data_IF_000699433974
#
_entry.id   IF_000699433974
#
_cell.length_a   1.000
_cell.length_b   1.000
_cell.length_c   1.000
_cell.angle_alpha   90.00
_cell.angle_beta   90.00
_cell.angle_gamma   90.00
#
_symmetry.space_group_name_H-M   'P 1'
#
loop_
_entity.id
_entity.type
_entity.pdbx_description
1 polymer ?
#
# COMPACT_ATOMS: atom_id res chain seq x y z
N UNK A 1 8.59 -20.39 -18.81
CA UNK A 1 9.22 -18.77 -19.21
C UNK A 1 7.80 -18.15 -19.49
N UNK A 2 7.03 -18.44 -20.46
CA UNK A 2 5.76 -17.36 -20.23
C UNK A 2 4.65 -17.81 -19.74
N UNK A 3 4.50 -18.65 -18.58
CA UNK A 3 3.67 -18.62 -17.53
C UNK A 3 4.42 -17.77 -16.37
N UNK A 4 5.12 -17.63 -16.07
CA UNK A 4 6.13 -16.37 -14.85
C UNK A 4 5.90 -15.63 -15.20
N UNK A 5 5.75 -15.01 -16.75
CA UNK A 5 5.67 -13.53 -17.04
C UNK A 5 4.05 -13.23 -16.98
N UNK A 6 3.00 -13.78 -17.02
CA UNK A 6 2.08 -13.58 -17.30
C UNK A 6 1.39 -13.09 -15.45
N UNK A 7 2.03 -14.25 -14.78
CA UNK A 7 1.87 -14.13 -13.18
C UNK A 7 2.25 -12.75 -12.66
N UNK A 8 3.71 -12.42 -13.15
CA UNK A 8 4.27 -10.85 -13.49
C UNK A 8 3.53 -9.66 -13.95
N UNK A 9 2.75 -10.01 -14.86
CA UNK A 9 2.02 -8.79 -15.39
C UNK A 9 0.55 -8.74 -14.61
N UNK A 10 -0.14 -9.85 -14.14
CA UNK A 10 -1.07 -9.86 -12.78
C UNK A 10 -1.37 -8.99 -11.80
N UNK A 11 0.31 -9.29 -10.99
CA UNK A 11 0.50 -8.41 -9.35
C UNK A 11 1.00 -7.01 -9.76
N UNK A 12 1.20 -6.73 -10.99
CA UNK A 12 1.49 -5.35 -11.56
C UNK A 12 0.55 -4.54 -11.15
N UNK A 13 -0.60 -5.62 -12.37
CA UNK A 13 -1.67 -4.78 -12.73
C UNK A 13 -2.37 -4.13 -11.02
N UNK A 14 -2.80 -5.17 -10.42
CA UNK A 14 -2.99 -5.42 -8.82
C UNK A 14 -2.22 -4.65 -8.46
N UNK A 15 -1.38 -4.10 -8.17
CA UNK A 15 -0.75 -3.28 -7.14
C UNK A 15 -0.48 -1.85 -7.81
N UNK A 16 -0.74 -1.93 -9.31
CA UNK A 16 -1.48 -0.41 -9.48
C UNK A 16 -2.58 -0.03 -9.08
N UNK A 17 -3.67 -0.88 -8.75
CA UNK A 17 -5.21 -1.01 -8.70
C UNK A 17 -5.20 -0.07 -7.37
N UNK A 18 -4.49 -0.77 -6.64
CA UNK A 18 -4.40 -0.87 -5.26
C UNK A 18 -3.95 0.86 -4.89
N UNK A 19 -2.80 1.16 -5.49
CA UNK A 19 -2.67 2.43 -5.60
C UNK A 19 -2.88 3.74 -6.26
N UNK A 20 -3.91 3.54 -7.12
CA UNK A 20 -4.87 4.33 -7.41
C UNK A 20 -6.03 4.20 -6.58
N UNK A 21 -6.41 3.25 -6.01
CA UNK A 21 -7.64 3.06 -5.17
C UNK A 21 -6.93 3.96 -3.93
N UNK A 22 -5.90 3.70 -3.50
CA UNK A 22 -5.12 4.70 -2.54
C UNK A 22 -5.61 6.34 -2.56
N UNK A 23 -4.75 6.43 -3.89
CA UNK A 23 -5.21 8.02 -4.51
C UNK A 23 -6.50 8.46 -4.63
N UNK A 24 -7.23 7.88 -5.07
CA UNK A 24 -8.68 8.83 -4.67
C UNK A 24 -9.18 8.34 -3.70
N UNK A 25 -8.98 7.81 -2.88
CA UNK A 25 -9.43 8.00 -1.37
C UNK A 25 -8.97 9.35 -0.93
N UNK A 26 -7.22 9.45 -1.07
CA UNK A 26 -6.76 11.03 -0.72
C UNK A 26 -7.81 12.20 -1.69
N UNK A 27 -8.20 11.89 -2.99
CA UNK A 27 -8.32 13.53 -3.62
C UNK A 27 -9.75 13.86 -3.44
N UNK A 28 -10.97 12.37 -3.42
CA UNK A 28 -12.44 12.67 -2.84
C UNK A 28 -13.05 13.27 -1.38
N UNK A 29 -12.17 12.62 -0.73
CA UNK A 29 -12.82 12.83 1.10
C UNK A 29 -12.02 14.02 1.53
N UNK A 30 -13.46 14.66 2.11
CA UNK A 30 -12.69 15.59 2.56
C UNK A 30 -12.34 16.01 4.15
N UNK A 31 -12.94 15.30 4.59
CA UNK A 31 -13.10 14.22 5.87
C UNK A 31 -11.38 13.47 6.46
N UNK A 32 -10.39 13.84 7.45
CA UNK A 32 -9.44 13.15 7.58
C UNK A 32 -9.66 11.64 8.17
N UNK A 33 -10.71 12.03 9.25
CA UNK A 33 -11.41 10.59 9.98
C UNK A 33 -11.58 9.67 9.02
N UNK A 34 -12.35 9.69 7.72
CA UNK A 34 -13.04 8.67 6.87
C UNK A 34 -11.84 8.46 5.99
N UNK A 35 -10.73 8.96 5.75
CA UNK A 35 -9.44 8.86 4.62
C UNK A 35 -9.09 7.54 5.49
N UNK A 36 -8.72 8.16 6.59
CA UNK A 36 -7.76 7.23 7.71
C UNK A 36 -8.71 5.79 7.42
N UNK A 37 -9.71 5.77 8.17
CA UNK A 37 -10.86 4.71 8.17
C UNK A 37 -10.78 3.54 6.93
N UNK A 38 -10.73 4.56 5.72
CA UNK A 38 -10.81 3.38 4.65
C UNK A 38 -9.30 3.01 4.29
N UNK A 39 -8.76 3.69 4.71
CA UNK A 39 -7.19 3.28 4.64
C UNK A 39 -6.44 2.06 5.14
N UNK A 40 -7.19 2.13 6.54
CA UNK A 40 -6.96 0.79 7.72
C UNK A 40 -7.87 -0.14 7.26
N UNK A 41 -9.02 0.14 6.72
CA UNK A 41 -9.63 -1.14 6.50
C UNK A 41 -9.37 -2.21 4.98
N UNK A 42 -8.91 -0.91 4.27
CA UNK A 42 -8.08 -1.77 3.08
C UNK A 42 -6.86 -2.40 3.25
N UNK A 43 -5.99 -1.90 4.31
CA UNK A 43 -4.63 -2.12 4.43
C UNK A 43 -4.59 -3.59 5.32
N UNK A 44 -5.93 -3.62 6.23
CA UNK A 44 -6.63 -4.96 7.08
C UNK A 44 -6.95 -6.11 6.10
N UNK A 45 -7.54 -5.83 5.35
CA UNK A 45 -8.42 -6.92 4.26
C UNK A 45 -6.95 -7.19 3.51
N UNK A 46 -6.01 -6.44 3.17
CA UNK A 46 -4.95 -6.99 1.75
C UNK A 46 -3.84 -7.64 3.29
N UNK A 47 -3.55 -7.12 4.88
CA UNK A 47 -3.33 -7.89 5.55
C UNK A 47 -3.22 -9.38 5.89
N UNK A 48 -5.22 -9.59 6.20
CA UNK A 48 -5.56 -10.31 6.96
C UNK A 48 -5.36 -11.57 5.44
N UNK A 49 -5.56 -11.26 4.42
CA UNK A 49 -5.32 -12.05 2.83
C UNK A 49 -3.88 -12.54 3.09
N UNK A 50 -3.10 -11.51 3.03
CA UNK A 50 -1.48 -11.51 2.90
C UNK A 50 -0.89 -12.96 3.95
N UNK A 51 -1.57 -12.51 4.79
CA UNK A 51 -1.21 -13.64 6.43
C UNK A 51 -1.84 -14.90 6.46
N UNK A 52 -3.21 -15.02 5.65
CA UNK A 52 -3.68 -16.33 5.41
C UNK A 52 -2.69 -16.77 4.38
N UNK A 53 -2.45 -15.95 3.81
CA UNK A 53 -1.88 -17.18 2.25
C UNK A 53 -0.12 -16.82 2.42
N UNK A 54 0.35 -16.51 3.92
CA UNK A 54 1.78 -16.73 4.47
C UNK A 54 1.50 -17.64 5.23
N UNK A 55 0.26 -17.75 6.43
CA UNK A 55 0.25 -19.48 6.86
C UNK A 55 -0.33 -20.55 6.59
N UNK A 56 -1.01 -20.22 5.22
CA UNK A 56 -0.90 -21.73 4.18
C UNK A 56 0.28 -22.28 3.64
N UNK A 57 1.37 -21.21 3.60
CA UNK A 57 2.36 -21.46 2.55
C UNK A 57 3.51 -22.13 3.37
N UNK A 58 3.75 -21.94 5.03
CA UNK A 58 4.51 -21.99 5.71
C UNK A 58 4.61 -23.53 6.24
N UNK A 59 3.52 -24.28 6.19
CA UNK A 59 3.42 -25.88 6.42
C UNK A 59 3.33 -27.06 5.59
N UNK A 60 2.62 -26.92 4.93
CA UNK A 60 2.01 -28.13 3.74
C UNK A 60 1.26 -27.63 2.64
N UNK A 61 2.60 -27.19 1.43
CA UNK A 61 1.93 -27.15 0.20
C UNK A 61 2.73 -27.12 -1.26
N UNK A 62 2.44 -27.79 -1.65
CA UNK A 62 3.73 -28.06 -2.99
C UNK A 62 4.48 -27.42 -3.68
N UNK A 63 4.48 -26.06 -3.33
CA UNK A 63 5.29 -25.21 -3.84
C UNK A 63 6.19 -23.92 -3.40
N UNK A 64 7.52 -24.06 -2.78
CA UNK A 64 8.35 -23.31 -2.09
C UNK A 64 8.19 -22.09 -2.54
N UNK A 65 8.19 -21.37 -1.27
CA UNK A 65 7.94 -19.61 -1.39
C UNK A 65 8.79 -19.21 -1.30
N UNK A 66 10.00 -19.30 -2.05
CA UNK A 66 11.27 -18.96 -2.15
C UNK A 66 12.22 -18.73 -3.33
N UNK A 67 11.85 -18.75 -4.38
CA UNK A 67 12.14 -18.38 -5.70
C UNK A 67 11.94 -17.45 -6.39
N UNK A 68 10.52 -16.81 -6.03
CA UNK A 68 10.57 -15.63 -6.54
C UNK A 68 10.19 -14.16 -6.02
N UNK A 69 11.36 -13.35 -6.20
CA UNK A 69 10.78 -11.89 -5.05
C UNK A 69 9.62 -11.37 -5.80
N UNK A 70 8.80 -12.22 -6.46
CA UNK A 70 7.42 -11.44 -6.77
C UNK A 70 6.39 -12.31 -6.70
N UNK A 71 5.81 -13.04 -5.92
CA UNK A 71 5.17 -13.94 -5.40
C UNK A 71 3.85 -12.97 -4.78
N UNK A 72 2.81 -13.19 -5.15
CA UNK A 72 1.15 -12.64 -4.47
C UNK A 72 1.68 -12.16 -3.25
N UNK A 73 1.69 -13.44 -2.37
CA UNK A 73 1.87 -13.09 -0.73
C UNK A 73 2.82 -12.02 -0.35
N UNK A 74 3.85 -11.82 -1.14
CA UNK A 74 4.65 -11.04 -0.62
C UNK A 74 4.25 -9.38 -1.04
N UNK A 75 3.82 -9.46 -2.34
CA UNK A 75 3.27 -8.07 -2.75
C UNK A 75 1.80 -7.55 -2.28
N UNK A 76 0.92 -8.47 -1.71
CA UNK A 76 -0.02 -8.34 -0.35
C UNK A 76 0.31 -8.05 0.92
N UNK A 77 1.48 -8.22 1.42
CA UNK A 77 2.28 -8.11 2.38
C UNK A 77 2.99 -6.37 2.40
N UNK A 78 3.63 -6.38 1.27
CA UNK A 78 4.11 -5.16 1.42
C UNK A 78 2.93 -3.77 0.67
N UNK A 79 2.02 -4.36 0.09
CA UNK A 79 1.04 -3.39 -0.03
C UNK A 79 0.03 -2.83 1.11
N UNK A 80 0.07 -3.92 2.34
CA UNK A 80 -0.73 -3.40 3.41
C UNK A 80 0.42 -2.80 4.03
N UNK A 81 1.02 -2.76 4.13
CA UNK A 81 2.28 -2.23 5.19
C UNK A 81 2.73 -0.48 4.73
N UNK A 82 2.56 -0.45 3.16
CA UNK A 82 2.53 0.59 2.24
C UNK A 82 0.68 1.36 2.82
N UNK A 83 -0.43 0.62 3.05
CA UNK A 83 -1.69 1.68 3.05
C UNK A 83 -1.30 2.40 4.72
N UNK A 84 -0.65 1.00 5.69
CA UNK A 84 -0.28 1.57 6.95
C UNK A 84 0.93 2.73 7.33
N UNK A 85 1.93 2.32 6.15
CA UNK A 85 2.80 3.45 6.07
C UNK A 85 1.71 4.58 5.83
N UNK A 86 1.37 5.33 4.84
CA UNK A 86 0.86 6.26 4.40
C UNK A 86 -0.04 7.01 5.08
N UNK A 87 -1.10 6.01 5.90
CA UNK A 87 -2.01 6.54 7.08
C UNK A 87 -1.15 6.98 8.26
N UNK A 88 -0.51 6.53 8.32
CA UNK A 88 0.66 6.77 9.78
C UNK A 88 0.87 8.43 8.80
N UNK A 89 1.56 8.60 8.48
CA UNK A 89 2.55 9.90 7.21
C UNK A 89 1.32 10.65 6.92
N UNK A 90 -0.15 10.52 6.52
CA UNK A 90 -0.37 11.56 6.36
C UNK A 90 -1.77 12.06 7.75
N UNK A 91 -1.42 10.95 9.08
CA UNK A 91 -1.91 11.02 10.22
C UNK A 91 -0.46 12.41 10.87
N UNK A 92 0.56 12.27 10.74
CA UNK A 92 1.83 13.02 11.35
C UNK A 92 1.80 14.48 10.60
N UNK A 93 1.58 14.05 9.41
CA UNK A 93 1.83 15.78 8.62
C UNK A 93 0.31 16.65 8.43
N UNK A 94 -0.78 15.88 8.40
CA UNK A 94 -2.30 15.98 8.11
C UNK A 94 -2.86 16.79 9.35
N UNK A 95 -3.06 15.98 10.21
CA UNK A 95 -3.17 16.25 11.93
C UNK A 95 -2.30 16.58 12.54
N UNK A 96 -1.16 16.37 12.92
CA UNK A 96 -0.15 16.59 13.78
C UNK A 96 0.28 17.86 13.37
N UNK A 97 -0.07 18.52 12.14
CA UNK A 97 1.04 19.20 11.45
C UNK A 97 2.38 19.46 11.83
N UNK A 98 2.95 18.49 12.08
CA UNK A 98 4.14 18.25 12.11
C UNK A 98 5.41 18.94 11.46
N UNK A 99 4.79 19.03 9.93
CA UNK A 99 5.57 19.65 8.87
C UNK A 99 4.50 20.32 8.33
N UNK A 100 4.97 21.84 8.28
CA UNK A 100 4.04 22.83 7.16
C UNK A 100 4.83 22.98 6.14
N UNK A 101 5.60 22.26 5.26
CA UNK A 101 5.55 22.43 3.90
C UNK A 101 7.08 23.62 3.59
N UNK A 102 7.29 24.01 4.67
CA UNK A 102 8.65 24.61 4.84
C UNK A 102 9.89 24.17 4.16
N UNK A 103 10.23 23.89 2.96
CA UNK A 103 10.61 24.87 2.38
C UNK A 103 9.67 25.15 0.64
N UNK A 104 9.11 24.66 0.56
CA UNK A 104 8.83 24.59 -0.90
C UNK A 104 7.22 26.01 -0.82
N UNK A 105 7.02 26.63 0.14
CA UNK A 105 6.39 27.62 0.52
C UNK A 105 7.14 29.11 -0.15
N UNK A 106 8.36 28.98 -0.41
CA UNK A 106 9.66 29.96 -0.92
C UNK A 106 10.11 29.86 -2.23
N UNK A 107 9.56 29.19 -3.21
CA UNK A 107 9.96 29.24 -4.39
C UNK A 107 9.29 30.86 -5.34
N UNK A 108 9.56 31.74 -4.76
CA UNK A 108 9.62 32.90 -5.28
C UNK A 108 9.00 34.20 -4.30
N UNK A 109 10.26 34.29 -3.18
CA UNK A 109 9.40 35.35 -2.38
C UNK A 109 10.86 36.02 -3.29
N UNK A 110 11.13 36.41 -4.15
CA UNK A 110 11.78 37.91 -4.30
C UNK A 110 12.07 39.38 -3.93
N UNK A 111 12.94 39.86 -3.26
CA UNK A 111 13.16 41.16 -2.50
C UNK A 111 14.30 41.21 -2.05
#
# INVERSE_FOLDING_TARGET
MWMAQMAGCLLSIFQVFLGVQAGTILGFHREWRDRIYRWLTWGSLAGVIGAILCLASKDNGWIPVNKNLWSLSFVMVTSCFAFFLLSALYYAIDVRQWWSGAPFYYPGKDT
#
